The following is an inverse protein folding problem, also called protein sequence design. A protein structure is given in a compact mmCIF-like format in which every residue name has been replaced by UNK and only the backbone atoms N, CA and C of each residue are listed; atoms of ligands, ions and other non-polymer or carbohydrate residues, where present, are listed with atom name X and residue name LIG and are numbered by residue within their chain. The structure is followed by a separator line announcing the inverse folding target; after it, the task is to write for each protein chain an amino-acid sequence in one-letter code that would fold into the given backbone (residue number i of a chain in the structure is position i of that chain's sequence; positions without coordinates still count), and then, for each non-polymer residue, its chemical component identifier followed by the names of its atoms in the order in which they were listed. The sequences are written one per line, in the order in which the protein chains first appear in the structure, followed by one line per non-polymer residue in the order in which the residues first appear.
data_IF_639410812947
#
_entry.id   IF_639410812947
#
_cell.length_a   1.000
_cell.length_b   1.000
_cell.length_c   1.000
_cell.angle_alpha   90.00
_cell.angle_beta   90.00
_cell.angle_gamma   90.00
#
_symmetry.space_group_name_H-M   'P 1'
#
loop_
_entity.id
_entity.type
_entity.pdbx_description
1 polymer ?
#
# COMPACT_ATOMS: atom_id res chain seq x y z
N UNK A 1 15.50 46.19 -58.87
CA UNK A 1 14.99 44.86 -58.58
C UNK A 1 15.46 44.91 -56.80
N UNK A 2 14.19 44.96 -56.51
CA UNK A 2 14.15 45.20 -55.18
C UNK A 2 14.69 44.05 -54.29
N UNK A 3 15.55 43.39 -54.15
CA UNK A 3 16.33 42.56 -53.00
C UNK A 3 15.67 42.47 -51.50
N UNK A 4 14.30 41.83 -51.75
CA UNK A 4 13.38 41.66 -50.51
C UNK A 4 14.24 40.92 -49.02
N UNK A 5 14.49 41.30 -48.31
CA UNK A 5 15.11 41.10 -47.11
C UNK A 5 15.16 39.46 -47.14
N UNK A 6 15.48 38.49 -46.56
CA UNK A 6 15.40 36.99 -47.04
C UNK A 6 15.04 36.69 -45.56
N UNK A 7 14.89 37.13 -44.68
CA UNK A 7 14.84 37.12 -42.95
C UNK A 7 13.09 37.24 -43.04
N UNK A 8 12.48 38.28 -43.36
CA UNK A 8 11.07 38.91 -43.19
C UNK A 8 10.43 37.80 -43.44
N UNK A 9 10.16 36.45 -44.51
CA UNK A 9 9.67 34.99 -44.48
C UNK A 9 10.01 34.41 -43.52
N UNK A 10 11.09 33.71 -43.16
CA UNK A 10 11.32 33.34 -42.13
C UNK A 10 10.56 33.57 -40.67
N UNK A 11 10.62 35.18 -40.81
CA UNK A 11 10.09 35.72 -39.27
C UNK A 11 8.89 35.14 -39.46
N UNK A 12 7.92 35.60 -40.66
CA UNK A 12 6.42 35.13 -40.56
C UNK A 12 5.68 33.68 -40.44
N UNK A 13 7.03 32.92 -40.91
CA UNK A 13 7.02 31.50 -40.62
C UNK A 13 7.51 30.61 -39.45
N UNK A 14 8.27 31.60 -38.59
CA UNK A 14 8.42 31.08 -37.24
C UNK A 14 7.07 31.45 -36.56
N UNK A 15 6.69 32.72 -36.40
CA UNK A 15 5.53 33.72 -36.01
C UNK A 15 4.25 32.45 -36.38
N UNK A 16 3.81 32.34 -37.30
CA UNK A 16 3.09 31.34 -37.82
C UNK A 16 2.63 29.82 -37.05
N UNK A 17 4.26 29.53 -36.54
CA UNK A 17 4.30 28.07 -36.45
C UNK A 17 3.75 28.63 -34.97
N UNK A 18 4.66 29.65 -34.07
CA UNK A 18 4.13 30.20 -32.62
C UNK A 18 2.68 30.08 -32.45
N UNK A 19 2.06 30.58 -33.75
CA UNK A 19 0.31 30.96 -33.65
C UNK A 19 0.22 29.85 -33.46
N UNK A 20 0.37 28.65 -34.42
CA UNK A 20 -0.16 27.10 -34.20
C UNK A 20 0.31 26.30 -33.20
N UNK A 21 1.10 27.03 -32.46
CA UNK A 21 1.49 25.84 -31.24
C UNK A 21 -0.03 26.36 -30.00
N UNK A 22 -1.24 25.82 -30.45
CA UNK A 22 -2.28 25.93 -29.55
C UNK A 22 -1.54 24.49 -28.60
N UNK A 23 -1.54 25.25 -27.50
CA UNK A 23 -1.19 24.28 -26.19
C UNK A 23 -2.16 23.13 -26.21
N UNK A 24 -1.92 21.91 -26.49
CA UNK A 24 -2.43 20.62 -26.20
C UNK A 24 -3.55 21.53 -24.79
N UNK A 25 -4.49 21.20 -25.16
CA UNK A 25 -5.22 21.06 -23.53
C UNK A 25 -5.06 20.52 -22.31
N UNK A 26 -4.53 19.67 -21.63
CA UNK A 26 -3.84 18.97 -21.26
C UNK A 26 -5.10 19.47 -19.83
N UNK A 27 -6.15 18.35 -20.37
CA UNK A 27 -7.50 17.98 -19.16
C UNK A 27 -7.33 17.07 -18.11
N UNK A 28 -7.02 17.35 -17.02
CA UNK A 28 -6.53 16.47 -16.05
C UNK A 28 -7.54 16.27 -15.90
N UNK A 29 -7.89 14.85 -15.59
CA UNK A 29 -8.64 14.21 -14.94
C UNK A 29 -8.34 13.76 -13.15
N UNK A 30 -8.62 14.61 -12.44
CA UNK A 30 -8.14 14.52 -11.22
C UNK A 30 -8.80 13.23 -10.76
N UNK A 31 -9.86 12.98 -11.11
CA UNK A 31 -11.12 11.78 -10.62
C UNK A 31 -9.87 10.39 -10.87
N UNK A 32 -9.58 10.28 -12.26
CA UNK A 32 -8.89 9.38 -12.69
C UNK A 32 -7.38 9.27 -12.09
N UNK A 33 -7.09 10.03 -11.33
CA UNK A 33 -5.79 10.18 -11.14
C UNK A 33 -5.64 9.52 -9.59
N UNK A 34 -6.84 10.01 -8.55
CA UNK A 34 -7.26 10.23 -7.11
C UNK A 34 -7.60 8.65 -7.29
N UNK A 35 -8.50 7.69 -7.86
CA UNK A 35 -8.69 6.29 -8.41
C UNK A 35 -7.50 5.56 -8.59
N UNK A 36 -6.76 6.11 -9.82
CA UNK A 36 -5.25 5.27 -10.07
C UNK A 36 -4.70 5.49 -8.25
N UNK A 37 -4.26 6.27 -7.61
CA UNK A 37 -3.77 6.30 -6.27
C UNK A 37 -4.15 5.94 -5.70
N UNK A 38 -5.35 5.81 -4.81
CA UNK A 38 -6.12 4.55 -4.46
C UNK A 38 -6.02 3.30 -4.48
N UNK A 39 -6.21 3.00 -6.02
CA UNK A 39 -5.72 1.50 -6.34
C UNK A 39 -4.48 1.28 -6.44
N UNK A 40 -3.40 1.89 -6.64
CA UNK A 40 -2.24 1.67 -6.46
C UNK A 40 -1.54 1.04 -5.11
N UNK A 41 -2.51 2.55 -3.94
CA UNK A 41 -1.92 2.10 -2.80
C UNK A 41 -2.67 0.74 -1.76
N UNK A 42 -3.53 0.39 -2.47
CA UNK A 42 -4.35 -0.68 -2.27
C UNK A 42 -3.45 -2.25 -2.45
N UNK A 43 -2.81 -1.73 -3.79
CA UNK A 43 -2.02 -3.16 -4.44
C UNK A 43 -0.93 -3.41 -3.53
N UNK A 44 -0.12 -2.35 -3.25
CA UNK A 44 0.93 -1.97 -2.20
C UNK A 44 0.80 -2.67 -0.95
N UNK A 45 0.05 -2.35 -0.37
CA UNK A 45 -0.86 -3.10 1.08
C UNK A 45 -0.86 -4.51 0.43
N UNK A 46 -1.46 -4.92 -0.02
CA UNK A 46 -1.80 -6.36 -0.34
C UNK A 46 -0.59 -7.15 -0.89
N UNK A 47 0.68 -6.56 -1.42
CA UNK A 47 1.98 -6.92 -1.48
C UNK A 47 2.63 -6.90 -0.63
N UNK A 48 2.47 -5.87 0.54
CA UNK A 48 2.71 -6.14 1.79
C UNK A 48 2.54 -7.26 3.09
N UNK A 49 0.96 -7.14 2.93
CA UNK A 49 0.65 -8.09 3.41
C UNK A 49 0.95 -9.23 3.18
N UNK A 50 0.80 -9.53 1.87
CA UNK A 50 1.12 -11.07 1.33
C UNK A 50 2.39 -11.21 1.10
N UNK A 51 3.35 -10.93 1.62
CA UNK A 51 4.89 -10.42 2.27
C UNK A 51 4.94 -11.83 3.26
N UNK A 52 5.40 -13.07 3.26
CA UNK A 52 5.26 -13.24 4.60
C UNK A 52 6.55 -13.13 5.64
N UNK A 53 7.33 -12.56 4.93
CA UNK A 53 8.37 -12.21 5.49
C UNK A 53 8.49 -10.82 6.75
N UNK A 54 6.89 -10.23 6.56
CA UNK A 54 6.65 -8.99 7.26
C UNK A 54 6.60 -9.30 8.74
N UNK A 55 6.55 -8.52 9.82
CA UNK A 55 6.57 -8.90 10.79
C UNK A 55 6.10 -7.36 11.45
N UNK A 56 4.97 -7.59 12.32
CA UNK A 56 5.14 -6.75 13.44
C UNK A 56 5.23 -6.61 14.57
N UNK A 57 5.20 -5.81 16.01
CA UNK A 57 5.83 -5.87 17.35
C UNK A 57 4.38 -6.48 17.64
N UNK A 58 4.16 -6.40 18.79
CA UNK A 58 2.71 -7.34 19.65
C UNK A 58 2.37 -5.72 19.69
N UNK A 59 3.25 -4.35 19.82
CA UNK A 59 2.36 -3.00 20.50
C UNK A 59 1.81 -2.15 19.19
N UNK A 60 2.80 -2.61 17.68
CA UNK A 60 2.30 -2.23 16.39
C UNK A 60 0.83 -2.92 16.24
N UNK A 61 0.89 -4.27 16.35
CA UNK A 61 -0.17 -4.94 16.05
C UNK A 61 -1.84 -4.58 16.86
N UNK A 62 -0.98 -3.97 18.32
CA UNK A 62 -2.11 -3.69 18.95
C UNK A 62 -2.89 -2.28 18.76
N UNK A 63 -1.95 -1.54 18.09
CA UNK A 63 -2.74 -0.49 17.64
C UNK A 63 -3.28 -0.16 16.42
N UNK A 64 -2.56 -0.86 15.37
CA UNK A 64 -3.44 -1.26 14.05
C UNK A 64 -4.76 -1.98 13.76
N UNK A 65 -4.53 -2.51 14.56
CA UNK A 65 -5.70 -4.37 14.47
C UNK A 65 -6.47 -4.36 15.90
N UNK A 66 -5.99 -3.29 17.07
CA UNK A 66 -7.07 -2.79 18.17
C UNK A 66 -6.56 -4.34 19.12
N UNK A 67 -5.73 -3.73 20.29
CA UNK A 67 -5.95 -4.36 21.34
C UNK A 67 -6.53 -6.04 21.90
N UNK A 68 -8.25 -5.50 21.62
CA UNK A 68 -9.00 -6.64 21.95
C UNK A 68 -8.87 -7.60 20.83
N UNK A 69 -8.79 -7.11 19.53
CA UNK A 69 -8.78 -8.24 18.54
C UNK A 69 -7.53 -9.09 18.27
N UNK A 70 -6.34 -8.63 18.84
CA UNK A 70 -5.18 -9.65 18.65
C UNK A 70 -5.13 -10.21 19.64
N UNK A 71 -5.55 -9.69 21.11
CA UNK A 71 -6.03 -10.98 22.09
C UNK A 71 -6.75 -12.04 21.91
N UNK A 72 -7.92 -11.50 21.54
CA UNK A 72 -8.90 -12.57 21.22
C UNK A 72 -8.46 -13.82 20.32
N UNK A 73 -7.96 -13.38 19.38
CA UNK A 73 -6.99 -13.94 17.91
C UNK A 73 -5.96 -15.05 18.62
N UNK A 74 -5.20 -14.68 19.25
CA UNK A 74 -4.57 -15.32 20.31
C UNK A 74 -5.29 -16.13 21.13
N UNK A 75 -5.86 -15.97 21.86
CA UNK A 75 -6.48 -17.03 23.08
C UNK A 75 -7.47 -17.92 22.03
N UNK A 76 -7.98 -17.25 21.16
CA UNK A 76 -8.64 -18.57 20.49
C UNK A 76 -7.55 -19.73 19.92
N UNK A 77 -6.88 -19.52 19.55
CA UNK A 77 -5.25 -20.06 18.91
C UNK A 77 -5.17 -20.06 17.32
N UNK A 78 -5.83 -18.67 16.82
CA UNK A 78 -5.93 -19.07 15.58
C UNK A 78 -4.30 -17.52 15.09
N UNK A 79 -4.00 -17.24 15.91
CA UNK A 79 -2.80 -16.05 15.63
C UNK A 79 -1.29 -16.82 16.92
N UNK A 80 -0.55 -17.04 16.58
CA UNK A 80 0.41 -17.15 16.81
C UNK A 80 1.66 -16.23 17.03
N UNK A 81 2.61 -16.58 17.94
CA UNK A 81 3.44 -15.79 18.53
C UNK A 81 5.07 -16.23 17.24
N UNK A 82 5.66 -15.20 15.85
CA UNK A 82 6.30 -15.54 15.77
C UNK A 82 7.24 -16.02 16.33
N UNK A 83 7.93 -17.52 15.73
CA UNK A 83 9.18 -17.73 16.57
C UNK A 83 10.40 -17.55 15.18
N UNK A 84 11.23 -17.01 16.17
CA UNK A 84 12.45 -15.95 14.89
C UNK A 84 13.43 -17.62 14.59
N UNK A 85 13.22 -18.08 13.41
CA UNK A 85 14.14 -19.08 12.93
C UNK A 85 15.52 -18.71 12.00
N UNK A 86 15.88 -19.24 11.31
CA UNK A 86 17.05 -18.85 10.31
C UNK A 86 17.02 -18.18 9.24
N UNK A 87 15.44 -17.88 8.77
CA UNK A 87 14.87 -17.01 7.67
C UNK A 87 15.31 -15.31 8.60
N UNK A 88 15.79 -14.63 7.46
CA UNK A 88 15.50 -13.63 7.32
C UNK A 88 14.15 -12.63 7.65
N UNK A 89 13.89 -11.80 8.47
CA UNK A 89 12.60 -11.18 8.56
C UNK A 89 12.59 -9.89 8.57
N UNK A 90 11.47 -8.87 8.32
CA UNK A 90 11.90 -7.73 7.44
C UNK A 90 10.64 -6.87 8.17
N UNK A 91 10.75 -5.50 8.68
CA UNK A 91 9.74 -4.32 9.43
C UNK A 91 8.88 -4.10 7.87
N UNK A 92 8.11 -2.93 8.43
CA UNK A 92 6.99 -2.67 7.07
C UNK A 92 8.17 -1.98 6.23
N UNK A 93 8.90 -1.37 7.04
CA UNK A 93 10.18 -0.24 6.61
C UNK A 93 10.99 -1.00 5.54
N UNK A 94 10.76 -2.48 4.99
CA UNK A 94 12.17 -3.12 4.76
C UNK A 94 13.24 -3.47 5.60
N UNK A 95 13.11 -3.16 6.97
CA UNK A 95 14.20 -2.72 7.59
C UNK A 95 14.69 -4.47 8.02
N UNK A 96 15.94 -4.97 8.47
CA UNK A 96 15.91 -6.59 8.83
C UNK A 96 15.62 -6.20 10.43
N UNK A 97 14.83 -7.23 11.04
CA UNK A 97 14.67 -7.44 12.32
C UNK A 97 15.82 -8.51 12.93
N UNK A 98 16.37 -7.94 13.67
CA UNK A 98 16.92 -8.96 14.48
C UNK A 98 16.38 -8.36 15.89
N UNK A 99 16.23 -10.19 16.50
CA UNK A 99 15.07 -10.88 17.53
C UNK A 99 15.62 -10.01 18.98
N UNK A 100 14.65 -8.79 19.68
CA UNK A 100 15.17 -8.28 20.92
C UNK A 100 14.70 -9.02 21.69
N UNK A 101 14.79 -9.23 22.95
CA UNK A 101 15.00 -9.77 24.12
C UNK A 101 13.59 -9.48 24.32
N UNK A 102 12.78 -10.33 24.92
CA UNK A 102 11.37 -10.07 25.57
C UNK A 102 10.38 -9.50 24.65
N UNK A 103 10.22 -9.19 23.10
CA UNK A 103 9.68 -8.09 22.17
C UNK A 103 8.73 -9.81 21.35
N UNK A 104 7.39 -9.69 21.37
CA UNK A 104 6.68 -10.34 20.42
C UNK A 104 6.45 -10.09 19.43
N UNK A 105 6.28 -11.04 18.21
CA UNK A 105 6.06 -10.85 16.24
C UNK A 105 5.41 -11.34 16.41
N UNK A 106 4.44 -10.52 15.44
CA UNK A 106 3.59 -11.41 14.48
C UNK A 106 3.69 -11.31 13.04
N UNK A 107 3.05 -12.44 12.27
CA UNK A 107 3.26 -12.08 10.88
C UNK A 107 1.83 -11.07 10.69
N UNK A 108 2.46 -9.93 9.71
CA UNK A 108 1.13 -9.87 9.00
C UNK A 108 0.07 -10.20 8.46
N UNK A 109 0.45 -11.31 7.10
CA UNK A 109 -0.11 -12.11 6.60
C UNK A 109 -1.43 -12.95 7.67
N UNK A 110 -0.42 -13.34 8.81
CA UNK A 110 -1.06 -14.72 9.69
C UNK A 110 -2.48 -13.88 10.61
N UNK A 111 -1.98 -12.27 10.61
CA UNK A 111 -3.12 -11.46 11.58
C UNK A 111 -4.16 -11.80 10.27
N UNK A 112 -4.00 -11.12 9.15
CA UNK A 112 -4.84 -10.51 8.45
C UNK A 112 -5.86 -12.15 8.20
N UNK A 113 -5.21 -13.39 8.27
CA UNK A 113 -6.13 -14.64 7.81
C UNK A 113 -6.28 -14.92 8.84
N UNK A 114 -6.21 -14.71 10.33
CA UNK A 114 -6.95 -14.73 11.36
C UNK A 114 -7.66 -14.11 11.67
N UNK A 115 -8.37 -13.38 11.11
CA UNK A 115 -9.11 -12.14 11.07
C UNK A 115 -10.10 -12.36 10.16
N UNK A 116 -9.95 -13.32 9.31
CA UNK A 116 -10.42 -13.48 8.14
C UNK A 116 -11.53 -14.90 8.83
N UNK A 117 -10.66 -15.86 8.90
CA UNK A 117 -11.06 -16.87 9.65
C UNK A 117 -12.21 -16.94 11.35
N UNK A 118 -11.39 -15.69 11.92
CA UNK A 118 -12.11 -15.55 13.53
C UNK A 118 -13.62 -14.80 13.14
N UNK A 119 -13.57 -14.01 12.08
CA UNK A 119 -14.72 -13.31 11.28
C UNK A 119 -15.77 -14.53 10.79
N UNK A 120 -15.38 -15.48 10.11
CA UNK A 120 -16.24 -16.81 9.65
C UNK A 120 -16.97 -17.38 10.66
N UNK A 121 -15.58 -17.86 11.76
CA UNK A 121 -16.49 -18.32 12.89
C UNK A 121 -17.48 -17.93 14.10
N UNK A 122 -17.29 -16.18 13.64
CA UNK A 122 -18.53 -15.33 15.05
C UNK A 122 -19.46 -15.57 13.67
N UNK A 123 -19.69 -15.63 12.20
CA UNK A 123 -20.84 -15.46 11.39
C UNK A 123 -21.40 -17.07 11.59
N UNK A 124 -20.88 -18.09 12.00
CA UNK A 124 -21.53 -19.55 11.97
C UNK A 124 -21.43 -19.80 13.12
N UNK A 125 -20.74 -19.40 14.41
CA UNK A 125 -21.56 -19.19 15.22
C UNK A 125 -22.90 -18.97 16.31
N UNK A 126 -23.72 -19.68 15.89
CA UNK A 126 -24.94 -20.27 16.54
C UNK A 126 -24.53 -19.74 17.83
N UNK A 127 -24.58 -18.89 19.12
CA UNK A 127 -24.11 -19.06 20.03
C UNK A 127 -25.41 -19.75 20.70
N UNK A 128 -25.43 -21.05 20.73
CA UNK A 128 -26.59 -21.85 21.88
C UNK A 128 -25.89 -21.47 23.06
N UNK A 129 -26.33 -20.44 23.69
CA UNK A 129 -26.73 -20.15 25.16
C UNK A 129 -27.33 -21.71 26.26
N UNK A 130 -26.49 -21.65 26.92
CA UNK A 130 -26.60 -23.14 28.02
C UNK A 130 -27.21 -21.72 29.27
#
# INVERSE_FOLDING_TARGET
METGNPITPLLQQALSIAEKSAGIPVVVDYEAITRAAIKASREERERIASDPKVLLTQNEAHIRYGKSVITALVRRGYLQQYKFDLREAYDENGTLIKKAKGVVYYRIIEIEKAIEEGNVLKGTRRIRTK
#
